data_IF_150430136239
#
_entry.id   IF_150430136239
#
_cell.length_a   1.000
_cell.length_b   1.000
_cell.length_c   1.000
_cell.angle_alpha   90.00
_cell.angle_beta   90.00
_cell.angle_gamma   90.00
#
_symmetry.space_group_name_H-M   'P 1'
#
loop_
_entity.id
_entity.type
_entity.pdbx_description
1 polymer ?
#
# COMPACT_ATOMS: atom_id res chain seq x y z
N UNK A 1 14.29 -19.63 19.45
CA UNK A 1 13.03 -19.34 18.73
C UNK A 1 11.58 -20.37 19.02
N UNK A 2 10.83 -20.36 19.42
CA UNK A 2 9.77 -20.93 18.77
C UNK A 2 8.94 -20.61 17.73
N UNK A 3 8.71 -21.71 16.72
CA UNK A 3 8.36 -21.60 15.19
C UNK A 3 6.70 -21.28 15.62
N UNK A 4 5.96 -19.95 15.38
CA UNK A 4 5.10 -19.73 15.08
C UNK A 4 4.28 -20.98 14.66
N UNK A 5 3.35 -21.53 15.63
CA UNK A 5 1.67 -22.48 15.40
C UNK A 5 1.06 -21.80 14.19
N UNK A 6 1.29 -22.54 13.09
CA UNK A 6 -0.20 -22.29 11.66
C UNK A 6 -1.19 -22.83 12.34
N UNK A 7 -1.96 -21.58 12.70
CA UNK A 7 -3.41 -21.32 13.23
C UNK A 7 -4.38 -21.73 11.98
N UNK A 8 -5.19 -22.57 11.87
CA UNK A 8 -6.42 -22.43 10.70
C UNK A 8 -7.43 -21.92 11.76
N UNK A 9 -7.64 -20.62 10.91
CA UNK A 9 -8.76 -19.75 11.15
C UNK A 9 -10.20 -20.52 10.78
N UNK A 10 -10.32 -21.04 9.54
CA UNK A 10 -11.39 -21.37 8.85
C UNK A 10 -11.48 -21.67 7.61
N UNK A 11 -12.44 -21.80 6.61
CA UNK A 11 -12.17 -22.13 5.12
C UNK A 11 -13.48 -21.02 4.92
N UNK A 12 -13.04 -20.33 3.62
CA UNK A 12 -13.66 -19.79 3.08
C UNK A 12 -13.99 -20.41 1.43
N UNK A 13 -15.25 -20.66 0.97
CA UNK A 13 -15.44 -20.38 -0.77
C UNK A 13 -16.00 -19.54 -1.56
N UNK A 14 -15.13 -18.75 -2.24
CA UNK A 14 -15.45 -17.96 -2.79
C UNK A 14 -15.27 -18.41 -4.37
N UNK A 15 -16.69 -18.07 -5.69
CA UNK A 15 -17.12 -18.36 -6.84
C UNK A 15 -16.05 -17.74 -7.61
N UNK A 16 -16.17 -16.36 -7.17
CA UNK A 16 -15.33 -15.00 -7.97
C UNK A 16 -14.80 -13.62 -6.92
N UNK A 17 -14.31 -13.76 -6.43
CA UNK A 17 -13.96 -12.49 -5.21
C UNK A 17 -12.31 -12.14 -4.40
N UNK A 18 -12.42 -11.47 -4.34
CA UNK A 18 -10.92 -11.17 -3.37
C UNK A 18 -10.98 -11.37 -2.19
N UNK A 19 -10.53 -11.86 -1.36
CA UNK A 19 -10.60 -12.19 0.40
C UNK A 19 -9.35 -11.11 0.86
N UNK A 20 -10.36 -10.41 1.85
CA UNK A 20 -9.01 -9.42 2.63
C UNK A 20 -9.14 -9.86 4.42
N UNK A 21 -7.89 -10.28 4.82
CA UNK A 21 -8.18 -10.59 6.20
C UNK A 21 -7.18 -9.15 7.18
N UNK A 22 -8.13 -8.92 7.61
CA UNK A 22 -7.85 -7.65 8.52
C UNK A 22 -8.04 -8.04 10.26
N UNK A 23 -7.34 -7.38 10.66
CA UNK A 23 -7.07 -7.47 12.33
C UNK A 23 -8.37 -6.79 12.65
N UNK A 24 -9.23 -7.49 13.79
CA UNK A 24 -10.50 -6.59 14.69
C UNK A 24 -10.17 -5.20 14.99
N UNK A 25 -8.63 -5.13 14.95
CA UNK A 25 -8.53 -3.82 15.78
C UNK A 25 -8.53 -2.44 14.78
N UNK A 26 -8.81 -2.85 13.43
CA UNK A 26 -8.60 -2.10 12.30
C UNK A 26 -10.10 -2.17 11.26
N UNK A 27 -10.90 -2.38 12.13
CA UNK A 27 -12.25 -2.42 11.36
C UNK A 27 -13.09 -0.93 11.25
N UNK A 28 -12.52 -0.55 12.47
CA UNK A 28 -13.12 1.16 12.16
C UNK A 28 -12.66 1.92 11.07
N UNK A 29 -11.32 1.12 10.78
CA UNK A 29 -10.63 1.88 10.08
C UNK A 29 -10.87 1.82 8.09
N UNK A 30 -11.55 1.03 8.37
CA UNK A 30 -11.90 0.30 6.46
C UNK A 30 -12.64 0.70 6.15
N UNK A 31 -13.03 1.19 4.59
CA UNK A 31 -13.98 1.58 3.95
C UNK A 31 -13.61 0.90 2.27
N UNK A 32 -14.18 0.36 1.77
CA UNK A 32 -14.31 -0.18 0.35
C UNK A 32 -13.89 0.81 -0.51
N UNK A 33 -14.72 1.88 -0.24
CA UNK A 33 -15.48 3.33 -1.35
C UNK A 33 -14.54 4.39 -0.83
N UNK A 34 -14.02 4.48 0.24
CA UNK A 34 -13.27 5.68 0.90
C UNK A 34 -11.66 5.38 0.82
N UNK A 35 -11.06 6.92 1.24
CA UNK A 35 -9.31 6.14 1.55
C UNK A 35 -9.48 6.24 3.03
N UNK A 36 -8.14 6.15 3.39
CA UNK A 36 -7.98 5.91 5.03
C UNK A 36 -8.35 7.69 5.39
N UNK A 37 -9.22 7.82 6.11
CA UNK A 37 -9.79 9.01 7.35
C UNK A 37 -8.57 9.19 8.13
N UNK A 38 -8.74 10.88 8.59
CA UNK A 38 -7.89 10.55 9.84
C UNK A 38 -8.88 10.98 11.37
N UNK A 39 -8.56 10.11 12.11
CA UNK A 39 -9.42 10.07 13.44
C UNK A 39 -8.70 10.03 14.75
N UNK A 40 -7.52 10.20 14.22
CA UNK A 40 -6.32 10.11 15.88
C UNK A 40 -6.44 10.66 16.77
N UNK A 41 -7.29 12.08 16.58
CA UNK A 41 -7.94 13.06 17.81
C UNK A 41 -6.73 13.93 18.03
N UNK A 42 -5.49 14.16 17.31
CA UNK A 42 -4.49 15.08 17.23
C UNK A 42 -5.10 15.79 16.04
N UNK A 43 -5.77 17.28 16.08
CA UNK A 43 -5.87 17.57 14.80
C UNK A 43 -4.81 18.29 13.45
N UNK A 44 -3.40 17.97 14.12
CA UNK A 44 -2.17 18.45 13.31
C UNK A 44 -2.19 16.90 12.34
N UNK A 45 -2.21 16.02 13.17
CA UNK A 45 -2.11 14.45 12.47
C UNK A 45 -3.24 14.31 11.66
N UNK A 46 -4.74 14.84 12.14
CA UNK A 46 -5.61 14.38 11.44
C UNK A 46 -5.54 15.30 9.91
N UNK A 47 -5.07 16.21 9.81
CA UNK A 47 -5.50 17.11 9.12
C UNK A 47 -3.86 16.50 7.83
N UNK A 48 -2.90 16.20 8.48
CA UNK A 48 -1.63 15.56 7.56
C UNK A 48 -1.96 14.52 6.97
N UNK A 49 -3.04 12.91 7.70
CA UNK A 49 -3.68 12.41 6.79
C UNK A 49 -4.85 12.52 5.56
N UNK A 50 -5.23 13.23 5.89
CA UNK A 50 -6.84 14.44 5.19
C UNK A 50 -5.50 14.76 3.75
N UNK A 51 -4.69 15.20 4.25
CA UNK A 51 -4.19 15.82 2.87
C UNK A 51 -3.00 15.16 2.24
N UNK A 52 -2.76 13.89 2.60
CA UNK A 52 -2.04 13.15 2.19
C UNK A 52 -2.49 12.95 0.65
N UNK A 53 -1.05 12.13 -0.11
CA UNK A 53 -1.39 11.57 -1.23
C UNK A 53 -0.93 10.30 -1.68
N UNK A 54 -1.06 9.80 -2.75
CA UNK A 54 -0.53 8.40 -3.23
C UNK A 54 0.22 8.23 -3.80
N UNK A 55 1.37 7.69 -4.04
CA UNK A 55 2.41 7.84 -5.56
C UNK A 55 1.96 6.71 -6.31
N UNK A 56 2.83 6.68 -7.43
CA UNK A 56 3.03 5.42 -8.22
C UNK A 56 4.41 6.09 -9.16
N UNK A 57 5.20 4.37 -9.16
CA UNK A 57 6.28 4.74 -9.80
C UNK A 57 5.96 4.17 -11.03
N UNK A 58 6.37 4.97 -12.23
CA UNK A 58 6.06 4.42 -13.48
C UNK A 58 6.77 4.27 -14.68
N UNK A 59 6.78 3.92 -15.84
CA UNK A 59 7.82 4.11 -16.44
C UNK A 59 8.42 2.11 -16.98
N UNK A 60 9.47 1.70 -17.62
CA UNK A 60 9.44 0.96 -17.81
C UNK A 60 10.25 -0.18 -17.24
N UNK A 61 10.84 0.35 -16.05
CA UNK A 61 11.69 -0.34 -14.85
C UNK A 61 10.77 0.30 -13.80
N UNK A 62 9.35 0.08 -13.19
CA UNK A 62 9.16 0.54 -12.13
C UNK A 62 8.88 -0.30 -10.99
N UNK A 63 8.44 -1.55 -11.81
CA UNK A 63 8.85 -2.51 -10.72
C UNK A 63 10.61 -3.25 -10.40
N UNK A 64 11.00 -2.95 -11.33
CA UNK A 64 12.75 -3.06 -10.54
C UNK A 64 12.81 -2.51 -9.39
N UNK A 65 12.67 -1.08 -10.19
CA UNK A 65 12.91 0.16 -9.07
C UNK A 65 12.03 0.26 -7.72
N UNK A 66 10.74 -0.38 -7.86
CA UNK A 66 9.97 -0.60 -6.60
C UNK A 66 10.42 -1.40 -5.35
N UNK A 67 11.09 -2.30 -6.12
CA UNK A 67 11.67 -3.59 -5.61
C UNK A 67 12.69 -3.63 -4.58
N UNK A 68 13.51 -2.06 -4.86
CA UNK A 68 14.70 -1.87 -4.23
C UNK A 68 14.17 -0.62 -3.81
N UNK A 69 13.10 -0.36 -3.31
CA UNK A 69 12.03 0.66 -2.42
C UNK A 69 12.16 0.13 -1.04
N UNK A 70 13.00 0.38 -0.22
CA UNK A 70 12.64 -0.08 1.42
C UNK A 70 11.89 1.06 2.12
N UNK A 71 10.68 1.22 1.54
CA UNK A 71 9.34 1.97 2.51
C UNK A 71 8.35 1.16 2.76
N UNK A 72 8.00 1.53 4.17
CA UNK A 72 6.84 0.35 4.98
C UNK A 72 5.54 0.65 4.20
N UNK A 73 5.72 1.91 3.38
CA UNK A 73 4.23 1.97 2.64
C UNK A 73 4.55 1.61 1.34
N UNK A 74 5.43 1.17 1.31
CA UNK A 74 5.47 0.83 -0.81
C UNK A 74 4.81 -0.59 -0.53
N UNK A 75 4.55 -0.62 -1.64
CA UNK A 75 3.37 -1.82 -2.19
C UNK A 75 3.63 -2.01 -3.74
N UNK A 76 4.08 -3.24 -4.57
CA UNK A 76 3.61 -3.38 -6.07
C UNK A 76 4.91 -1.94 -6.37
N UNK A 77 4.26 -1.36 -7.47
CA UNK A 77 4.78 -0.01 -7.76
C UNK A 77 4.45 1.22 -7.39
N UNK A 78 3.58 1.05 -6.38
CA UNK A 78 2.52 2.29 -5.07
C UNK A 78 3.35 2.56 -4.09
N UNK A 79 3.60 3.73 -3.66
CA UNK A 79 3.69 4.39 -2.13
C UNK A 79 3.09 4.97 -1.34
N UNK A 80 1.79 4.40 -0.35
CA UNK A 80 0.74 4.86 -0.24
C UNK A 80 0.91 6.09 1.16
N UNK A 81 -0.42 6.70 1.02
CA UNK A 81 -0.67 7.52 2.53
C UNK A 81 0.90 8.89 2.60
N UNK A 82 1.38 9.22 1.42
CA UNK A 82 2.37 9.99 1.47
C UNK A 82 1.94 11.16 2.16
N UNK A 83 2.53 11.72 3.62
CA UNK A 83 2.32 12.99 3.68
C UNK A 83 2.83 14.43 2.78
N UNK A 84 2.08 15.68 2.51
CA UNK A 84 2.39 16.49 1.35
C UNK A 84 3.70 16.88 1.09
N UNK A 85 4.28 16.65 2.79
CA UNK A 85 5.75 17.18 2.33
C UNK A 85 6.72 15.94 1.86
N UNK A 86 6.04 14.70 1.97
CA UNK A 86 7.11 13.68 1.60
C UNK A 86 7.18 13.21 0.16
N UNK A 87 6.37 13.40 -0.78
CA UNK A 87 6.40 13.52 -2.65
C UNK A 87 8.15 13.73 -2.54
N UNK A 88 8.65 14.68 -2.31
CA UNK A 88 9.75 15.18 -2.98
C UNK A 88 11.07 14.04 -2.33
N UNK A 89 11.09 13.44 -0.86
CA UNK A 89 11.88 12.36 -0.45
C UNK A 89 11.88 11.14 -1.09
N UNK A 90 10.51 10.88 -2.04
CA UNK A 90 10.27 9.43 -2.23
C UNK A 90 10.85 9.36 -3.38
N UNK A 91 10.86 11.09 -4.42
CA UNK A 91 11.08 11.32 -5.69
C UNK A 91 12.56 11.24 -5.67
N UNK A 92 13.35 11.69 -4.67
CA UNK A 92 14.83 11.71 -4.56
C UNK A 92 15.06 10.03 -4.79
N UNK A 93 14.93 9.04 -3.66
CA UNK A 93 15.18 7.99 -3.44
C UNK A 93 14.76 7.25 -4.53
N UNK A 94 14.08 7.54 -5.75
CA UNK A 94 13.68 6.30 -7.03
C UNK A 94 14.60 7.24 -7.68
N UNK A 95 15.15 8.88 -8.57
CA UNK A 95 15.74 9.19 -8.86
C UNK A 95 17.13 8.48 -8.57
N UNK A 96 17.49 8.49 -7.35
CA UNK A 96 19.08 7.29 -6.88
C UNK A 96 18.92 6.18 -7.35
N UNK A 97 17.96 5.18 -6.95
CA UNK A 97 18.11 4.03 -7.20
C UNK A 97 18.23 4.03 -9.03
N UNK A 98 17.32 4.70 -9.98
CA UNK A 98 18.10 5.05 -11.24
C UNK A 98 18.80 5.24 -12.00
N UNK A 99 19.50 6.30 -11.18
CA UNK A 99 20.87 6.68 -11.19
C UNK A 99 21.64 5.33 -11.26
N UNK A 100 21.84 4.62 -10.05
CA UNK A 100 22.91 3.80 -9.68
C UNK A 100 22.93 2.32 -10.29
N UNK A 101 21.51 1.90 -10.80
CA UNK A 101 21.13 0.74 -11.40
C UNK A 101 20.68 1.28 -13.28
N UNK A 102 20.64 2.35 -13.65
CA UNK A 102 20.73 2.24 -15.09
C UNK A 102 19.15 2.48 -15.36
N UNK A 103 17.96 2.22 -14.24
CA UNK A 103 16.86 2.02 -14.67
C UNK A 103 16.17 3.29 -15.63
N UNK A 104 15.24 3.19 -15.98
CA UNK A 104 14.05 4.12 -16.53
C UNK A 104 13.12 3.88 -15.56
N UNK A 105 12.53 4.84 -14.55
CA UNK A 105 10.98 5.39 -13.90
C UNK A 105 11.19 6.60 -13.73
N UNK A 106 9.61 7.18 -13.00
CA UNK A 106 9.49 8.26 -12.58
C UNK A 106 8.43 7.93 -11.29
N UNK A 107 8.04 9.17 -10.84
CA UNK A 107 7.48 9.02 -10.06
C UNK A 107 6.06 9.95 -10.31
N UNK A 108 4.95 9.79 -10.21
CA UNK A 108 3.30 10.47 -10.32
C UNK A 108 2.89 10.46 -9.11
N UNK A 109 2.63 11.76 -8.64
CA UNK A 109 1.31 11.82 -7.49
C UNK A 109 -0.22 11.46 -8.27
N UNK A 110 -0.94 10.56 -7.30
CA UNK A 110 -2.22 10.57 -8.14
C UNK A 110 -3.64 10.71 -6.12
N UNK A 111 -4.54 10.81 -7.01
CA UNK A 111 -5.28 10.77 -5.36
C UNK A 111 -5.19 9.54 -4.71
N UNK A 112 -5.60 10.03 -3.30
CA UNK A 112 -5.50 8.53 -2.23
C UNK A 112 -6.53 7.79 -3.08
N UNK A 113 -6.00 6.54 -2.90
CA UNK A 113 -7.00 5.24 -2.90
C UNK A 113 -7.71 4.80 -2.74
N UNK A 114 -9.09 4.54 -3.17
CA UNK A 114 -10.06 3.78 -1.88
C UNK A 114 -9.34 2.27 -1.04
N UNK A 115 -9.92 1.92 -0.22
CA UNK A 115 -8.97 0.30 0.10
C UNK A 115 -9.53 -0.55 -0.86
N UNK A 116 -10.70 -0.62 -1.38
CA UNK A 116 -11.07 -1.77 -2.01
C UNK A 116 -10.05 -1.85 -4.01
N UNK A 117 -10.10 -0.47 -4.35
CA UNK A 117 -8.98 0.02 -5.18
C UNK A 117 -7.71 -0.68 -5.53
N UNK A 118 -7.20 -0.20 -3.91
CA UNK A 118 -5.45 -0.14 -3.56
C UNK A 118 -5.82 -1.80 -3.32
N UNK A 119 -6.52 -2.86 -3.57
CA UNK A 119 -6.41 -4.14 -3.00
C UNK A 119 -6.54 -4.73 -4.54
N UNK A 120 -7.48 -3.95 -5.19
CA UNK A 120 -7.19 -4.57 -6.57
C UNK A 120 -6.24 -4.17 -7.29
N UNK A 121 -5.80 -3.35 -7.65
CA UNK A 121 -4.10 -2.78 -8.15
C UNK A 121 -3.02 -3.48 -7.44
N UNK A 122 -3.19 -3.89 -5.97
CA UNK A 122 -2.14 -4.61 -5.85
C UNK A 122 -1.96 -6.55 -6.14
N UNK A 123 -3.23 -6.54 -5.60
CA UNK A 123 -3.74 -8.10 -6.51
C UNK A 123 -3.42 -8.68 -8.21
N UNK A 124 -3.99 -7.22 -8.77
CA UNK A 124 -3.10 -7.12 -10.56
C UNK A 124 -1.83 -7.63 -10.50
N UNK A 125 -0.76 -7.32 -9.56
CA UNK A 125 0.67 -6.96 -10.00
C UNK A 125 1.02 -8.54 -8.90
N UNK A 126 0.47 -8.88 -7.75
CA UNK A 126 0.54 -10.26 -7.27
C UNK A 126 -0.42 -11.13 -7.07
N UNK A 127 -0.91 -11.42 -7.94
CA UNK A 127 -2.07 -12.43 -7.97
C UNK A 127 -2.09 -13.83 -6.52
N UNK A 128 -0.75 -14.15 -6.37
CA UNK A 128 -0.71 -15.12 -5.50
C UNK A 128 -1.14 -14.72 -3.69
N UNK A 129 -1.41 -13.54 -4.00
CA UNK A 129 -1.58 -12.58 -2.72
C UNK A 129 -0.46 -11.81 -2.37
N UNK A 130 -1.00 -10.69 -1.46
CA UNK A 130 -0.09 -9.60 -1.05
C UNK A 130 -0.67 -8.97 0.25
N UNK A 131 0.39 -8.21 0.82
CA UNK A 131 0.09 -7.38 2.09
C UNK A 131 -0.71 -5.91 1.70
N UNK A 132 -1.57 -5.30 2.08
CA UNK A 132 -1.74 -4.01 1.77
C UNK A 132 -2.18 -3.16 3.07
N UNK A 133 -0.88 -2.24 2.44
CA UNK A 133 -0.77 -1.16 3.75
C UNK A 133 -2.21 -0.23 3.70
N UNK A 134 -2.83 0.49 5.07
CA UNK A 134 -3.98 1.39 5.41
C UNK A 134 -3.17 1.95 6.73
N UNK A 135 -2.87 3.13 6.42
CA UNK A 135 -2.19 4.31 7.35
C UNK A 135 -1.73 3.64 8.58
N UNK A 136 -0.40 2.76 8.33
CA UNK A 136 0.33 2.03 8.93
C UNK A 136 0.21 0.85 9.40
N UNK A 137 -0.87 0.02 9.97
CA UNK A 137 -1.26 -1.45 9.58
C UNK A 137 -1.44 -1.83 8.48
N UNK A 138 -1.10 -3.08 8.22
CA UNK A 138 -1.66 -3.63 7.05
C UNK A 138 -2.74 -5.13 7.30
N UNK A 139 -3.31 -5.36 6.23
CA UNK A 139 -4.00 -6.54 5.94
C UNK A 139 -3.32 -7.26 4.96
N UNK A 140 -4.02 -8.60 5.11
CA UNK A 140 -3.61 -9.47 3.49
C UNK A 140 -4.97 -9.74 2.80
N UNK A 141 -4.11 -9.58 0.99
CA UNK A 141 -5.79 -9.63 0.43
C UNK A 141 -5.07 -11.07 -0.75
N UNK A 142 -6.12 -11.68 -0.93
CA UNK A 142 -6.11 -13.21 -2.11
C UNK A 142 -6.82 -12.93 -2.77
N UNK A 143 -6.83 -13.18 -4.21
CA UNK A 143 -7.60 -13.74 -5.04
C UNK A 143 -7.75 -15.05 -5.28
N UNK A 144 -8.98 -15.56 -5.23
CA UNK A 144 -9.69 -16.31 -5.40
C UNK A 144 -10.00 -17.31 -6.96
#
# INVERSE_FOLDING_TARGET
>A
MSASEVERLGEVVLASAALVVIDFGLLGDWSHHEPPRGHFGDPELDASVEAASDLEIVGPDAVAVSSRLDLASSRGTFVFDVPPDGAGAVRSKVEAICRDAGFEAAVEEIPRMPHGERVRQLLRQHPDGVEVPFAGPSAVAVDG
#
